data_IF_879666018460
#
_entry.id   IF_879666018460
#
_cell.length_a   1.000
_cell.length_b   1.000
_cell.length_c   1.000
_cell.angle_alpha   90.00
_cell.angle_beta   90.00
_cell.angle_gamma   90.00
#
_symmetry.space_group_name_H-M   'P 1'
#
loop_
_entity.id
_entity.type
_entity.pdbx_description
1 polymer ?
#
# COMPACT_ATOMS: atom_id res chain seq x y z
N UNK A 1 66.32 -28.85 1.52
CA UNK A 1 65.11 -28.68 1.98
C UNK A 1 64.81 -28.10 1.24
N UNK A 2 65.24 -27.11 0.44
CA UNK A 2 63.87 -25.74 -0.51
C UNK A 2 63.73 -26.35 -1.91
N UNK A 3 63.92 -27.42 -2.12
CA UNK A 3 63.77 -27.93 -2.98
C UNK A 3 61.86 -28.76 -3.09
N UNK A 4 62.17 -29.45 -1.41
CA UNK A 4 60.71 -30.19 -1.44
C UNK A 4 59.52 -28.92 -1.11
N UNK A 5 60.30 -27.79 -0.68
CA UNK A 5 59.19 -26.24 -0.19
C UNK A 5 58.58 -26.20 -1.72
N UNK A 6 59.19 -26.00 -2.34
CA UNK A 6 59.04 -25.55 -3.78
C UNK A 6 57.89 -26.45 -4.49
N UNK A 7 57.88 -28.13 -4.75
CA UNK A 7 57.12 -28.91 -5.07
C UNK A 7 55.91 -28.75 -4.27
N UNK A 8 55.97 -28.71 -2.80
CA UNK A 8 55.01 -28.22 -1.81
C UNK A 8 53.96 -27.53 -2.39
N UNK A 9 54.96 -26.42 -2.76
CA UNK A 9 54.04 -25.02 -3.18
C UNK A 9 53.52 -25.25 -4.90
N UNK A 10 53.94 -25.92 -5.24
CA UNK A 10 53.36 -25.91 -7.01
C UNK A 10 52.44 -27.33 -6.63
N UNK A 11 52.29 -28.41 -5.82
CA UNK A 11 51.14 -28.96 -5.20
C UNK A 11 49.77 -28.11 -4.93
N UNK A 12 50.56 -27.42 -3.77
CA UNK A 12 49.33 -26.82 -3.06
C UNK A 12 48.72 -25.43 -4.18
N UNK A 13 49.35 -25.27 -5.10
CA UNK A 13 48.93 -23.89 -5.96
C UNK A 13 47.87 -24.82 -7.15
N UNK A 14 48.25 -25.90 -8.07
CA UNK A 14 47.77 -26.52 -8.07
C UNK A 14 46.39 -26.83 -7.73
N UNK A 15 46.79 -27.57 -6.55
CA UNK A 15 45.09 -28.00 -6.10
C UNK A 15 44.14 -26.95 -5.94
N UNK A 16 45.00 -25.70 -5.11
CA UNK A 16 43.69 -24.47 -5.74
C UNK A 16 42.89 -24.49 -6.86
N UNK A 17 43.84 -24.07 -7.88
CA UNK A 17 43.38 -23.54 -8.96
C UNK A 17 42.56 -24.69 -9.42
N UNK A 18 42.52 -25.89 -8.93
CA UNK A 18 41.53 -27.33 -9.22
C UNK A 18 40.00 -27.05 -8.46
N UNK A 19 40.10 -25.78 -7.11
CA UNK A 19 38.91 -26.10 -6.53
C UNK A 19 38.29 -24.77 -6.93
N UNK A 20 39.24 -23.69 -7.59
CA UNK A 20 38.85 -22.40 -7.25
C UNK A 20 37.73 -22.83 -8.96
N UNK A 21 38.46 -23.47 -9.68
CA UNK A 21 37.84 -23.88 -11.40
C UNK A 21 36.40 -24.84 -11.30
N UNK A 22 36.43 -25.76 -9.77
CA UNK A 22 35.38 -26.33 -9.55
C UNK A 22 34.26 -25.52 -8.95
N UNK A 23 34.50 -24.31 -8.23
CA UNK A 23 33.48 -23.64 -7.62
C UNK A 23 33.34 -22.52 -8.71
N UNK A 24 34.16 -22.28 -9.84
CA UNK A 24 33.57 -21.41 -10.28
C UNK A 24 32.39 -22.25 -11.58
N UNK A 25 33.00 -23.58 -11.62
CA UNK A 25 32.10 -23.98 -12.72
C UNK A 25 30.38 -24.03 -11.59
N UNK A 26 30.52 -24.45 -10.20
CA UNK A 26 29.19 -25.04 -9.57
C UNK A 26 28.46 -23.45 -9.13
N UNK A 27 29.14 -22.48 -9.23
CA UNK A 27 28.19 -21.61 -9.24
C UNK A 27 27.72 -20.59 -10.25
N UNK A 28 28.82 -21.23 -11.92
CA UNK A 28 28.34 -20.72 -13.05
C UNK A 28 26.61 -21.73 -13.28
N UNK A 29 26.86 -23.17 -12.63
CA UNK A 29 25.61 -23.83 -13.16
C UNK A 29 24.18 -23.58 -12.18
N UNK A 30 24.62 -23.19 -11.03
CA UNK A 30 23.90 -22.52 -10.09
C UNK A 30 22.68 -21.02 -10.45
N UNK A 31 23.50 -19.89 -11.29
CA UNK A 31 23.35 -19.01 -11.96
C UNK A 31 22.09 -19.40 -13.22
N UNK A 32 22.84 -20.56 -13.75
CA UNK A 32 22.02 -21.34 -14.50
C UNK A 32 20.62 -21.96 -13.89
N UNK A 33 20.56 -22.32 -13.00
CA UNK A 33 19.20 -22.54 -12.74
C UNK A 33 18.37 -21.82 -12.11
N UNK A 34 19.18 -20.50 -11.51
CA UNK A 34 18.32 -19.53 -11.29
C UNK A 34 17.64 -18.70 -12.21
N UNK A 35 18.29 -18.42 -12.97
CA UNK A 35 18.04 -17.94 -14.83
C UNK A 35 16.76 -18.85 -15.18
N UNK A 36 16.99 -19.60 -15.37
CA UNK A 36 15.64 -21.19 -16.00
C UNK A 36 14.75 -20.81 -14.79
N UNK A 37 14.75 -21.13 -13.53
CA UNK A 37 13.36 -20.88 -12.51
C UNK A 37 12.66 -19.56 -12.86
N UNK A 38 13.25 -18.52 -13.12
CA UNK A 38 13.05 -16.99 -12.79
C UNK A 38 12.11 -16.56 -14.04
N UNK A 39 12.71 -17.56 -15.61
CA UNK A 39 12.00 -17.65 -16.79
C UNK A 39 10.69 -18.56 -16.90
N UNK A 40 11.06 -19.97 -16.23
CA UNK A 40 9.66 -20.58 -16.16
C UNK A 40 8.52 -19.81 -15.46
N UNK A 41 9.01 -19.21 -14.40
CA UNK A 41 8.03 -18.13 -13.35
C UNK A 41 7.23 -16.68 -14.20
N UNK A 42 8.25 -16.49 -14.70
CA UNK A 42 7.78 -15.13 -15.85
C UNK A 42 6.87 -15.62 -17.06
N UNK A 43 7.04 -17.24 -17.35
CA UNK A 43 6.30 -17.17 -18.73
C UNK A 43 4.67 -18.28 -17.53
N UNK A 44 5.43 -18.77 -16.71
CA UNK A 44 3.99 -19.01 -16.18
C UNK A 44 2.95 -17.65 -15.61
N UNK A 45 3.60 -16.71 -15.05
CA UNK A 45 2.64 -14.93 -15.02
C UNK A 45 1.91 -14.96 -15.66
N UNK A 46 2.86 -15.06 -17.53
CA UNK A 46 2.31 -14.39 -18.40
C UNK A 46 1.16 -15.50 -19.25
N UNK A 47 1.19 -16.61 -18.84
CA UNK A 47 0.26 -17.39 -18.81
C UNK A 47 -1.14 -17.54 -18.24
N UNK A 48 -0.73 -17.18 -17.31
CA UNK A 48 -2.12 -16.54 -16.27
C UNK A 48 -2.02 -15.75 -16.35
N UNK A 49 -1.66 -14.19 -16.86
CA UNK A 49 -2.14 -13.28 -17.37
C UNK A 49 -3.21 -12.79 -18.87
N UNK A 50 -2.51 -14.70 -19.51
CA UNK A 50 -3.68 -14.25 -20.71
C UNK A 50 -4.52 -15.14 -20.83
N UNK A 51 -4.42 -16.05 -19.73
CA UNK A 51 -5.76 -16.77 -19.43
C UNK A 51 -6.76 -15.68 -18.72
N UNK A 52 -6.55 -14.82 -17.98
CA UNK A 52 -7.18 -13.71 -17.21
C UNK A 52 -8.28 -13.16 -18.39
N UNK A 53 -7.24 -12.76 -19.67
CA UNK A 53 -7.76 -11.99 -20.57
C UNK A 53 -8.66 -12.24 -21.33
N UNK A 54 -8.81 -14.24 -21.61
CA UNK A 54 -9.19 -14.94 -22.18
C UNK A 54 -10.70 -15.05 -21.68
N UNK A 55 -10.45 -15.12 -20.28
CA UNK A 55 -11.56 -15.51 -19.39
C UNK A 55 -12.75 -13.79 -19.79
N UNK A 56 -12.10 -13.22 -19.18
CA UNK A 56 -12.63 -12.06 -19.11
C UNK A 56 -13.20 -11.67 -20.62
N UNK A 57 -12.71 -11.59 -21.92
CA UNK A 57 -13.00 -11.75 -23.09
C UNK A 57 -14.58 -13.08 -23.36
N UNK A 58 -14.67 -14.08 -22.74
CA UNK A 58 -15.37 -15.44 -22.85
C UNK A 58 -16.49 -14.85 -22.15
N UNK A 59 -16.43 -13.97 -20.67
CA UNK A 59 -18.04 -13.64 -19.63
C UNK A 59 -18.27 -12.04 -20.69
N UNK A 60 -17.40 -11.55 -21.40
CA UNK A 60 -18.35 -10.41 -22.42
C UNK A 60 -19.04 -10.94 -23.37
N UNK A 61 -18.55 -12.22 -24.38
CA UNK A 61 -19.37 -12.94 -25.11
C UNK A 61 -20.09 -13.41 -24.73
N UNK A 62 -20.13 -13.98 -23.75
CA UNK A 62 -21.15 -14.72 -23.15
C UNK A 62 -22.42 -13.62 -22.45
N UNK A 63 -21.95 -12.18 -22.01
CA UNK A 63 -22.75 -11.45 -21.87
C UNK A 63 -23.89 -10.86 -22.59
N UNK A 64 -23.16 -11.08 -24.13
CA UNK A 64 -23.90 -10.68 -25.12
C UNK A 64 -24.26 -11.11 -25.84
N UNK A 65 -24.07 -12.86 -25.88
CA UNK A 65 -24.84 -14.02 -26.36
C UNK A 65 -26.02 -13.57 -25.59
N UNK A 66 -26.37 -13.53 -24.16
CA UNK A 66 -27.20 -13.37 -23.15
C UNK A 66 -27.93 -12.44 -24.04
N UNK A 67 -27.88 -11.61 -23.59
CA UNK A 67 -28.46 -10.16 -24.27
C UNK A 67 -29.24 -10.38 -25.87
N UNK A 68 -28.30 -10.54 -26.60
CA UNK A 68 -29.04 -10.99 -28.17
C UNK A 68 -29.59 -12.25 -28.22
N UNK A 69 -29.99 -13.32 -27.18
CA UNK A 69 -31.04 -14.44 -26.81
C UNK A 69 -32.30 -13.67 -26.12
N UNK A 70 -32.12 -12.89 -24.96
CA UNK A 70 -33.05 -12.27 -24.49
C UNK A 70 -33.95 -11.11 -25.91
N UNK A 71 -33.17 -10.68 -26.52
CA UNK A 71 -33.93 -9.68 -27.76
C UNK A 71 -34.04 -10.25 -28.37
N UNK A 72 -33.88 -11.65 -29.08
CA UNK A 72 -34.04 -12.56 -29.86
C UNK A 72 -35.65 -13.14 -29.56
N UNK A 73 -35.34 -13.66 -28.84
CA UNK A 73 -36.87 -14.65 -28.08
C UNK A 73 -37.46 -14.09 -27.71
N UNK A 74 -38.55 -14.89 -27.74
CA UNK A 74 -39.75 -15.08 -26.93
C UNK A 74 -40.42 -15.84 -26.21
N UNK A 75 -39.50 -16.42 -25.49
CA UNK A 75 -39.12 -17.06 -24.58
C UNK A 75 -39.40 -16.15 -23.00
N UNK A 76 -40.09 -16.81 -22.07
CA UNK A 76 -40.00 -15.83 -20.74
C UNK A 76 -38.46 -15.86 -20.41
N UNK A 77 -38.30 -14.56 -20.21
CA UNK A 77 -36.51 -13.94 -19.43
C UNK A 77 -36.43 -15.04 -18.50
N UNK A 78 -37.18 -15.38 -17.26
CA UNK A 78 -36.97 -16.34 -17.04
C UNK A 78 -36.16 -17.18 -16.57
N UNK A 79 -36.90 -18.10 -18.30
CA UNK A 79 -36.26 -19.43 -18.39
C UNK A 79 -35.11 -19.11 -18.99
N UNK A 80 -34.76 -18.27 -19.74
CA UNK A 80 -33.45 -18.05 -20.83
C UNK A 80 -32.38 -17.94 -19.64
N UNK A 81 -32.42 -16.73 -18.36
CA UNK A 81 -31.58 -16.90 -17.24
C UNK A 81 -31.42 -18.22 -16.67
N UNK A 82 -32.30 -18.98 -16.52
CA UNK A 82 -31.85 -20.19 -15.59
C UNK A 82 -30.80 -20.76 -16.54
N UNK A 83 -31.42 -20.93 -17.83
CA UNK A 83 -30.19 -21.88 -18.85
C UNK A 83 -28.91 -21.30 -18.26
N UNK A 84 -28.85 -20.36 -18.92
CA UNK A 84 -28.08 -19.55 -19.27
C UNK A 84 -26.68 -19.63 -17.46
N UNK A 85 -27.42 -19.83 -16.81
CA UNK A 85 -26.77 -20.04 -14.86
C UNK A 85 -26.71 -21.36 -14.44
N UNK A 86 -27.48 -22.36 -15.54
CA UNK A 86 -27.02 -23.71 -15.63
C UNK A 86 -25.89 -24.23 -16.03
N UNK A 87 -25.89 -23.07 -16.92
CA UNK A 87 -24.17 -23.55 -18.36
C UNK A 87 -23.18 -22.97 -17.69
N UNK A 88 -23.23 -21.57 -17.10
CA UNK A 88 -22.11 -21.03 -16.29
C UNK A 88 -21.73 -22.11 -15.10
N UNK A 89 -22.89 -22.46 -14.48
CA UNK A 89 -21.92 -23.58 -12.94
C UNK A 89 -21.49 -24.69 -13.97
N UNK A 90 -22.14 -25.27 -14.70
CA UNK A 90 -21.24 -26.12 -15.31
C UNK A 90 -19.95 -26.23 -15.98
N UNK A 91 -19.96 -24.91 -16.77
CA UNK A 91 -18.22 -24.67 -16.80
C UNK A 91 -17.28 -24.22 -15.16
N UNK A 92 -17.91 -23.88 -14.62
CA UNK A 92 -17.05 -23.43 -13.12
C UNK A 92 -16.64 -24.63 -12.45
N UNK A 93 -17.83 -25.27 -12.22
CA UNK A 93 -17.44 -26.97 -11.74
C UNK A 93 -16.18 -27.68 -12.88
N UNK A 94 -16.27 -27.80 -14.09
CA UNK A 94 -15.08 -28.39 -14.97
C UNK A 94 -13.76 -27.44 -14.77
N UNK A 95 -13.74 -26.83 -14.27
CA UNK A 95 -12.80 -25.35 -14.39
C UNK A 95 -11.92 -25.70 -12.52
N UNK A 96 -12.84 -25.69 -11.76
CA UNK A 96 -12.31 -26.01 -10.40
C UNK A 96 -11.75 -27.59 -10.21
N UNK A 97 -11.43 -28.65 -10.83
CA UNK A 97 -10.78 -29.68 -10.74
C UNK A 97 -9.28 -29.33 -11.06
N UNK A 98 -9.18 -28.42 -11.54
CA UNK A 98 -7.52 -28.00 -11.65
C UNK A 98 -7.10 -26.95 -10.57
N UNK A 99 -7.58 -25.98 -9.72
CA UNK A 99 -6.99 -25.30 -8.66
C UNK A 99 -6.75 -25.76 -7.67
N UNK A 100 -5.55 -26.70 -7.75
CA UNK A 100 -4.78 -26.97 -6.60
C UNK A 100 -4.33 -26.08 -5.39
N UNK A 101 -5.63 -25.14 -4.12
CA UNK A 101 -4.85 -24.34 -3.21
C UNK A 101 -3.63 -24.58 -2.93
N UNK A 102 -2.89 -23.78 -2.99
CA UNK A 102 -1.35 -24.20 -2.20
C UNK A 102 -1.70 -24.31 -0.81
N UNK A 103 -1.01 -25.39 -0.34
CA UNK A 103 -0.80 -26.24 1.19
C UNK A 103 -0.65 -24.98 1.81
N UNK A 104 -0.81 -24.35 3.24
CA UNK A 104 -0.70 -23.41 4.12
C UNK A 104 1.00 -23.97 4.46
N UNK A 105 1.33 -25.09 4.20
CA UNK A 105 2.87 -25.17 4.76
C UNK A 105 4.16 -24.34 3.65
N UNK A 106 3.32 -24.45 2.37
CA UNK A 106 4.14 -23.92 1.14
C UNK A 106 4.00 -22.38 1.32
N UNK A 107 3.02 -21.89 1.73
CA UNK A 107 3.05 -20.79 2.15
C UNK A 107 4.19 -19.67 3.00
N UNK A 108 3.90 -20.63 4.00
CA UNK A 108 4.77 -20.47 5.08
C UNK A 108 6.25 -20.41 5.07
N UNK A 109 6.74 -21.71 4.20
CA UNK A 109 8.02 -21.98 3.57
C UNK A 109 8.43 -20.82 2.34
N UNK A 110 7.77 -20.35 2.01
CA UNK A 110 8.02 -18.97 0.90
C UNK A 110 8.21 -17.95 1.79
N UNK A 111 7.19 -17.63 3.20
CA UNK A 111 7.56 -16.13 3.80
C UNK A 111 8.76 -16.28 4.50
N UNK A 112 9.16 -17.83 4.70
CA UNK A 112 10.60 -17.89 5.38
C UNK A 112 11.57 -17.56 4.45
N UNK A 113 11.79 -18.30 2.90
CA UNK A 113 12.64 -17.96 2.26
C UNK A 113 12.68 -16.51 1.95
N UNK A 114 11.93 -15.76 1.83
CA UNK A 114 11.68 -13.97 1.52
C UNK A 114 12.44 -13.54 2.34
N UNK A 115 12.56 -13.94 3.61
CA UNK A 115 13.12 -13.36 4.86
C UNK A 115 14.84 -13.47 4.86
N UNK A 116 15.14 -14.93 3.99
CA UNK A 116 16.30 -15.33 4.23
C UNK A 116 17.19 -14.56 3.54
N UNK A 117 16.31 -14.08 2.33
CA UNK A 117 17.10 -13.16 0.94
C UNK A 117 17.11 -11.79 1.41
N UNK A 118 16.83 -11.73 2.39
CA UNK A 118 16.55 -9.52 3.02
C UNK A 118 18.08 -9.57 3.65
N UNK A 119 19.02 -9.28 2.77
CA UNK A 119 20.29 -8.71 2.95
C UNK A 119 20.80 -7.84 2.10
N UNK A 120 19.95 -6.92 1.69
CA UNK A 120 20.27 -5.56 0.85
C UNK A 120 18.59 -4.80 1.61
N UNK A 121 18.73 -4.41 1.86
CA UNK A 121 17.68 -3.02 2.92
C UNK A 121 17.24 -1.87 1.79
N UNK A 122 16.21 -2.45 1.12
CA UNK A 122 15.93 -1.71 -0.15
C UNK A 122 14.60 -0.65 0.60
N UNK A 123 14.78 0.87 0.65
CA UNK A 123 14.34 1.90 1.17
C UNK A 123 12.75 1.85 1.30
N UNK A 124 12.38 2.01 2.09
CA UNK A 124 10.83 2.00 2.30
C UNK A 124 10.25 2.94 1.52
N UNK A 125 9.59 1.91 0.32
CA UNK A 125 8.17 3.23 -0.70
C UNK A 125 7.16 3.17 -0.06
N UNK A 126 6.35 4.40 0.37
CA UNK A 126 5.13 4.30 1.51
C UNK A 126 4.07 3.61 0.19
N UNK A 127 4.02 3.67 -1.36
CA UNK A 127 2.99 3.04 -2.04
C UNK A 127 3.57 1.85 -2.96
N UNK A 128 3.14 0.84 -2.96
CA UNK A 128 4.14 -0.06 -3.55
C UNK A 128 2.78 -0.36 -4.86
N UNK A 129 1.34 -0.16 -4.68
CA UNK A 129 0.23 -0.68 -5.47
C UNK A 129 0.14 0.25 -6.78
N UNK A 130 0.07 -0.31 -8.14
CA UNK A 130 -0.44 0.40 -9.25
C UNK A 130 -1.96 1.02 -8.87
N UNK A 131 -1.38 2.41 -8.56
CA UNK A 131 -2.64 3.35 -8.47
C UNK A 131 -3.13 3.63 -9.80
N UNK A 132 -4.28 2.25 -10.18
CA UNK A 132 -5.25 3.06 -11.01
C UNK A 132 -5.70 4.04 -10.79
N UNK A 133 -5.64 5.17 -11.44
CA UNK A 133 -6.86 6.26 -10.71
C UNK A 133 -7.89 6.55 -11.48
N UNK A 134 -8.53 4.80 -11.48
CA UNK A 134 -10.10 5.21 -11.79
C UNK A 134 -10.25 5.63 -12.73
N UNK A 135 -9.80 6.80 -13.53
CA UNK A 135 -10.36 7.91 -14.11
C UNK A 135 -11.56 7.82 -15.31
N UNK A 136 -11.61 6.39 -15.49
CA UNK A 136 -12.76 5.99 -16.32
C UNK A 136 -13.77 5.68 -15.67
N UNK A 137 -13.79 5.81 -14.28
CA UNK A 137 -15.25 5.36 -13.23
C UNK A 137 -16.12 6.52 -12.77
N UNK A 138 -15.03 7.54 -13.30
CA UNK A 138 -15.47 8.85 -13.11
C UNK A 138 -15.76 9.91 -13.97
N UNK A 139 -16.78 10.90 -14.46
CA UNK A 139 -16.95 11.50 -15.72
C UNK A 139 -17.10 13.09 -14.51
N UNK A 140 -16.45 13.94 -15.32
CA UNK A 140 -16.05 15.49 -14.62
C UNK A 140 -17.23 15.84 -15.03
N UNK A 141 -18.01 16.48 -14.69
CA UNK A 141 -19.37 17.26 -14.87
C UNK A 141 -19.10 18.38 -14.75
N UNK A 142 -19.52 19.18 -16.22
CA UNK A 142 -18.64 20.60 -16.43
C UNK A 142 -19.28 21.88 -15.65
N UNK A 143 -20.83 21.86 -14.86
CA UNK A 143 -20.96 22.29 -13.98
C UNK A 143 -21.37 21.21 -12.69
N UNK A 144 -21.19 21.64 -11.61
CA UNK A 144 -21.34 21.27 -10.57
C UNK A 144 -22.40 21.94 -9.56
N UNK A 145 -24.05 21.20 -9.76
CA UNK A 145 -25.04 21.88 -9.07
C UNK A 145 -25.25 20.90 -7.40
N UNK A 146 -24.69 22.00 -6.40
CA UNK A 146 -24.84 22.20 -4.70
C UNK A 146 -25.62 23.06 -4.49
N UNK A 147 -26.86 22.62 -4.46
CA UNK A 147 -28.17 22.90 -4.19
C UNK A 147 -27.97 23.48 -2.43
N UNK A 148 -26.84 22.68 -1.62
CA UNK A 148 -26.49 23.85 -0.11
C UNK A 148 -25.49 24.65 -0.12
N UNK A 149 -25.03 24.90 -1.35
CA UNK A 149 -24.14 26.09 -1.28
C UNK A 149 -24.52 26.80 -2.11
N UNK A 150 -25.31 27.13 -2.95
CA UNK A 150 -26.58 27.82 -3.32
C UNK A 150 -27.59 28.60 -2.28
N UNK A 151 -28.14 27.90 -1.32
CA UNK A 151 -28.74 28.42 -0.63
C UNK A 151 -28.42 29.32 0.71
N UNK A 152 -26.66 28.97 0.86
CA UNK A 152 -25.74 29.67 1.33
C UNK A 152 -24.89 30.78 0.68
N UNK A 153 -25.07 30.88 -0.35
CA UNK A 153 -24.68 32.06 -1.21
C UNK A 153 -25.59 33.38 -1.58
N UNK A 154 -27.31 32.34 -1.83
CA UNK A 154 -28.17 33.28 -1.75
C UNK A 154 -28.83 34.05 -0.43
N UNK A 155 -28.24 33.30 0.76
CA UNK A 155 -28.45 33.74 2.42
C UNK A 155 -27.64 35.01 2.52
N UNK A 156 -28.53 37.02 1.90
CA UNK A 156 -27.41 38.05 2.33
C UNK A 156 -27.38 38.41 3.60
N UNK A 157 -28.00 37.73 4.54
CA UNK A 157 -27.98 37.68 6.41
C UNK A 157 -27.75 36.49 6.78
N UNK A 158 -26.65 35.71 5.90
CA UNK A 158 -25.42 35.02 6.77
C UNK A 158 -25.82 33.75 7.74
N UNK A 159 -27.20 33.58 7.74
CA UNK A 159 -27.73 32.75 9.29
C UNK A 159 -27.71 31.48 8.62
N UNK A 160 -27.44 31.12 7.51
CA UNK A 160 -26.79 29.52 7.36
C UNK A 160 -25.24 29.27 7.50
N UNK A 161 -24.99 30.40 7.48
CA UNK A 161 -23.09 30.32 7.49
C UNK A 161 -22.96 29.53 9.05
N UNK A 162 -22.55 28.67 9.52
CA UNK A 162 -22.90 27.82 10.92
C UNK A 162 -22.74 28.65 12.01
N UNK A 163 -23.80 28.31 12.58
CA UNK A 163 -24.27 28.34 14.08
C UNK A 163 -24.49 30.37 14.24
N UNK A 164 -25.14 30.76 13.61
CA UNK A 164 -25.28 32.37 13.77
C UNK A 164 -24.33 33.12 13.99
N UNK A 165 -23.36 33.26 14.43
CA UNK A 165 -22.83 34.15 14.75
C UNK A 165 -21.45 34.55 13.35
N UNK A 166 -20.92 36.17 12.72
CA UNK A 166 -20.50 36.56 12.44
C UNK A 166 -19.13 36.26 13.27
N UNK A 167 -18.10 36.19 12.29
CA UNK A 167 -16.55 35.95 13.49
C UNK A 167 -16.02 36.98 13.99
N UNK A 168 -16.58 38.48 13.45
CA UNK A 168 -15.95 39.32 14.55
C UNK A 168 -16.85 39.18 15.84
N UNK A 169 -17.93 38.78 15.75
CA UNK A 169 -18.58 38.71 16.94
C UNK A 169 -18.50 38.13 18.15
N UNK A 170 -18.17 37.17 17.36
CA UNK A 170 -17.16 35.84 18.76
C UNK A 170 -16.58 36.34 19.09
N UNK A 171 -15.25 36.75 18.09
CA UNK A 171 -14.54 37.60 18.74
C UNK A 171 -14.18 38.52 19.77
N UNK A 172 -14.97 39.65 19.41
CA UNK A 172 -15.56 40.36 20.42
C UNK A 172 -16.40 39.87 22.03
N UNK A 173 -16.89 38.69 21.55
CA UNK A 173 -17.46 38.15 23.13
C UNK A 173 -16.34 37.47 23.56
N UNK A 174 -15.77 36.65 23.17
CA UNK A 174 -14.26 35.96 23.84
C UNK A 174 -13.47 37.51 24.41
N UNK A 175 -13.21 38.25 23.85
CA UNK A 175 -12.44 39.31 24.34
C UNK A 175 -12.86 39.48 25.66
N UNK A 176 -13.84 40.31 25.09
CA UNK A 176 -15.22 40.67 26.42
C UNK A 176 -15.50 39.64 27.67
N UNK A 177 -15.97 38.72 27.64
CA UNK A 177 -16.07 37.58 28.85
C UNK A 177 -14.13 36.83 28.96
N UNK A 178 -13.17 37.10 28.35
CA UNK A 178 -11.76 37.18 29.28
C UNK A 178 -11.42 38.18 29.83
N UNK A 179 -11.85 39.74 29.90
CA UNK A 179 -11.63 41.19 30.40
C UNK A 179 -12.69 40.94 31.79
N UNK A 180 -13.85 40.81 31.22
CA UNK A 180 -14.59 40.64 32.51
C UNK A 180 -14.63 39.93 33.63
N UNK A 181 -14.02 38.49 33.27
CA UNK A 181 -13.80 37.06 34.13
C UNK A 181 -12.12 37.20 34.75
N UNK A 182 -11.94 38.67 34.26
CA UNK A 182 -10.20 38.68 35.63
C UNK A 182 -10.83 39.74 36.25
N UNK A 183 -11.53 39.84 37.06
CA UNK A 183 -12.39 40.23 38.60
C UNK A 183 -11.26 40.80 39.21
N UNK A 184 -9.77 41.59 38.67
CA UNK A 184 -8.83 41.87 39.52
C UNK A 184 -9.09 43.63 39.71
N UNK A 185 -8.83 43.62 41.67
CA UNK A 185 -8.95 45.23 41.58
C UNK A 185 -8.34 45.53 41.34
N UNK A 186 -8.16 47.06 41.03
CA UNK A 186 -6.95 48.01 40.41
C UNK A 186 -6.13 47.93 41.55
N UNK A 187 -4.49 47.77 41.29
CA UNK A 187 -3.23 47.89 42.21
C UNK A 187 -3.37 48.90 43.55
N UNK A 188 -3.65 48.77 44.46
CA UNK A 188 -3.31 50.04 45.04
C UNK A 188 -2.22 49.98 45.36
N UNK A 189 -1.32 51.69 45.24
CA UNK A 189 0.10 51.67 45.00
C UNK A 189 0.97 51.03 45.96
N UNK A 190 2.00 50.18 46.07
CA UNK A 190 3.07 49.86 47.26
C UNK A 190 4.03 50.31 46.07
N UNK A 191 5.01 51.28 47.14
CA UNK A 191 6.22 51.60 46.65
C UNK A 191 7.33 50.74 46.40
N UNK A 192 8.02 50.58 45.37
CA UNK A 192 9.01 49.61 44.89
C UNK A 192 10.16 49.70 46.08
N UNK A 193 10.16 48.44 46.59
CA UNK A 193 11.84 48.58 47.23
C UNK A 193 12.42 47.95 46.37
N UNK A 194 13.42 48.81 45.93
CA UNK A 194 15.06 48.46 45.59
C UNK A 194 15.94 47.30 46.16
N UNK A 195 15.92 46.86 45.29
CA UNK A 195 17.86 45.88 45.25
C UNK A 195 18.10 45.03 45.65
N UNK A 196 18.66 44.05 45.39
CA UNK A 196 19.56 42.63 45.46
C UNK A 196 19.90 42.21 46.60
N UNK A 197 21.24 41.86 47.05
CA UNK A 197 21.80 40.51 45.63
C UNK A 197 22.05 39.33 46.50
N UNK A 198 22.39 37.98 45.04
CA UNK A 198 22.84 37.34 45.10
C UNK A 198 24.09 36.29 45.88
N UNK A 199 24.01 35.26 46.20
CA UNK A 199 24.70 34.08 46.32
C UNK A 199 24.90 32.82 45.77
N UNK A 200 26.20 33.11 45.06
CA UNK A 200 26.09 31.30 44.50
C UNK A 200 26.78 30.29 45.69
N UNK A 201 27.17 29.11 44.99
CA UNK A 201 27.52 27.88 45.94
C UNK A 201 26.39 27.11 46.18
N UNK A 202 26.75 25.67 45.95
CA UNK A 202 27.71 24.78 44.99
C UNK A 202 27.65 23.50 46.23
N UNK A 203 27.13 22.38 45.91
CA UNK A 203 27.77 21.42 46.00
C UNK A 203 26.85 19.43 46.09
N UNK A 204 27.24 19.13 45.17
CA UNK A 204 27.49 17.82 44.32
C UNK A 204 27.43 16.89 45.60
N UNK A 205 26.32 15.92 45.65
CA UNK A 205 26.44 14.49 46.47
C UNK A 205 26.16 13.21 45.21
N UNK A 206 26.87 12.81 45.33
CA UNK A 206 26.52 11.62 44.65
C UNK A 206 25.67 10.13 44.84
N UNK A 207 25.18 9.40 44.01
CA UNK A 207 24.19 8.05 44.19
C UNK A 207 25.26 6.85 44.71
N UNK A 208 24.11 6.12 45.73
CA UNK A 208 23.78 5.01 46.19
C UNK A 208 22.83 4.57 45.96
#
# INVERSE_FOLDING_TARGET
MEARIAEHRAANAALIEMNEQREAREAASLRDIEERERLDRQQRAEEARRAEEEEERERERSKLELINQLESSNAPASRVLAKAKAQQRQRETMRNVGSAVPSSSALLRAKAAARAEAAVDVPHVPITDHWSAETHRFTLKESYDDALSIGVRADPRGVMRAGGYMIEQAWSRALSCGVMGLDTPPLRGETPTSTLPHISDGEAIPAT
#
